data_IF_726213661029
#
_entry.id   IF_726213661029
#
_cell.length_a   1.000
_cell.length_b   1.000
_cell.length_c   1.000
_cell.angle_alpha   90.00
_cell.angle_beta   90.00
_cell.angle_gamma   90.00
#
_symmetry.space_group_name_H-M   'P 1'
#
loop_
_entity.id
_entity.type
_entity.pdbx_description
1 polymer ?
#
# COMPACT_ATOMS: atom_id res chain seq x y z
N UNK A 1 9.43 28.41 -5.32
CA UNK A 1 10.43 27.34 -5.52
C UNK A 1 9.67 25.91 -4.65
N UNK A 2 9.26 26.30 -3.21
CA UNK A 2 8.53 25.11 -2.04
C UNK A 2 7.33 24.06 -3.16
N UNK A 3 6.57 25.03 -3.78
CA UNK A 3 5.78 23.58 -4.27
C UNK A 3 5.90 22.60 -5.26
N UNK A 4 7.78 23.36 -5.75
CA UNK A 4 7.88 21.93 -6.86
C UNK A 4 8.38 20.86 -5.51
N UNK A 5 9.09 21.41 -4.94
CA UNK A 5 9.74 20.36 -3.70
C UNK A 5 8.71 19.26 -3.07
N UNK A 6 7.41 20.13 -2.66
CA UNK A 6 6.08 19.27 -2.22
C UNK A 6 5.50 18.43 -3.00
N UNK A 7 5.58 18.84 -4.73
CA UNK A 7 4.78 17.58 -5.65
C UNK A 7 5.83 16.48 -5.31
N UNK A 8 6.99 17.08 -5.46
CA UNK A 8 8.42 15.59 -6.04
C UNK A 8 7.84 15.26 -4.62
N UNK A 9 7.73 15.43 -3.74
CA UNK A 9 7.63 14.67 -2.07
C UNK A 9 6.42 13.86 -2.22
N UNK A 10 5.05 14.54 -2.65
CA UNK A 10 4.22 14.03 -3.23
C UNK A 10 4.25 12.76 -3.50
N UNK A 11 4.65 12.85 -5.12
CA UNK A 11 5.08 11.55 -6.05
C UNK A 11 5.77 10.71 -5.51
N UNK A 12 6.84 10.90 -4.48
CA UNK A 12 7.56 10.06 -3.51
C UNK A 12 6.92 9.29 -3.24
N UNK A 13 6.15 9.86 -1.72
CA UNK A 13 5.19 9.34 -0.74
C UNK A 13 3.98 7.85 -1.62
N UNK A 14 3.85 8.61 -2.93
CA UNK A 14 2.60 7.70 -3.39
C UNK A 14 3.14 6.59 -4.51
N UNK A 15 4.31 6.79 -4.69
CA UNK A 15 5.60 5.36 -5.62
C UNK A 15 6.23 4.45 -4.03
N UNK A 16 6.06 5.04 -3.16
CA UNK A 16 6.43 4.10 -1.79
C UNK A 16 5.41 3.31 -1.70
N UNK A 17 4.17 3.53 -1.84
CA UNK A 17 2.80 2.51 -2.17
C UNK A 17 2.68 1.60 -3.48
N UNK A 18 2.94 2.64 -4.62
CA UNK A 18 2.31 1.93 -5.57
C UNK A 18 3.76 0.95 -6.06
N UNK A 19 4.66 1.43 -6.29
CA UNK A 19 6.28 0.50 -6.37
C UNK A 19 6.09 -0.66 -6.11
N UNK A 20 6.07 -1.18 -4.71
CA UNK A 20 6.30 -2.25 -3.82
C UNK A 20 4.65 -2.93 -4.25
N UNK A 21 3.21 -2.51 -4.64
CA UNK A 21 2.18 -3.47 -4.89
C UNK A 21 2.35 -3.45 -6.55
N UNK A 22 2.59 -2.60 -7.49
CA UNK A 22 2.95 -3.16 -9.04
C UNK A 22 4.21 -4.70 -9.02
N UNK A 23 5.02 -4.57 -8.50
CA UNK A 23 6.41 -5.34 -8.40
C UNK A 23 5.78 -6.77 -7.65
N UNK A 24 5.23 -6.67 -6.62
CA UNK A 24 5.06 -7.71 -5.88
C UNK A 24 3.96 -7.93 -4.96
N UNK A 25 2.97 -7.41 -5.88
CA UNK A 25 1.62 -7.03 -5.19
C UNK A 25 1.08 -7.33 -3.35
N UNK A 26 2.21 -6.77 -2.57
CA UNK A 26 1.87 -7.77 -1.29
C UNK A 26 0.68 -7.47 -0.45
N UNK A 27 -0.34 -6.26 -0.63
CA UNK A 27 -1.58 -6.01 -0.29
C UNK A 27 -2.74 -7.03 -1.73
N UNK A 28 -2.46 -7.02 -2.69
CA UNK A 28 -3.71 -7.86 -3.79
C UNK A 28 -3.58 -9.85 -3.60
N UNK A 29 -1.91 -9.83 -3.07
CA UNK A 29 -1.41 -11.25 -3.23
C UNK A 29 -2.11 -11.52 -1.72
N UNK A 30 -2.56 -10.67 -0.65
CA UNK A 30 -2.82 -10.93 0.39
C UNK A 30 -4.27 -11.37 0.39
N UNK A 31 -5.33 -10.35 0.08
CA UNK A 31 -6.41 -10.56 -0.27
C UNK A 31 -6.89 -11.78 -1.28
N UNK A 32 -5.92 -11.63 -2.52
CA UNK A 32 -6.18 -13.10 -3.04
C UNK A 32 -6.02 -14.27 -2.30
N UNK A 33 -5.50 -14.60 -1.30
CA UNK A 33 -5.08 -15.94 -0.49
C UNK A 33 -6.79 -16.16 0.02
N UNK A 34 -7.43 -14.87 0.55
CA UNK A 34 -8.57 -14.98 1.37
C UNK A 34 -9.94 -14.92 0.12
N UNK A 35 -9.33 -15.03 -0.65
CA UNK A 35 -10.92 -14.98 -1.72
C UNK A 35 -10.58 -16.26 -2.43
N UNK A 36 -9.45 -17.10 -2.80
CA UNK A 36 -9.13 -18.14 -3.63
C UNK A 36 -9.60 -19.64 -2.73
N UNK A 37 -9.49 -19.58 -1.42
CA UNK A 37 -9.53 -20.48 -0.66
C UNK A 37 -9.24 -22.21 -1.15
N UNK A 38 -8.19 -21.77 -1.64
CA UNK A 38 -7.71 -23.04 -2.11
C UNK A 38 -7.09 -23.97 -1.24
N UNK A 39 -6.60 -25.11 -1.35
CA UNK A 39 -5.92 -25.57 -0.54
C UNK A 39 -5.01 -26.97 -1.22
N UNK A 40 -3.48 -26.62 -1.27
CA UNK A 40 -2.77 -25.25 -0.57
C UNK A 40 -3.62 -23.75 -0.84
N UNK A 41 -2.92 -22.91 -0.21
CA UNK A 41 -3.37 -21.35 -0.60
C UNK A 41 -2.43 -20.94 -1.61
N UNK A 42 -2.94 -20.85 -2.92
CA UNK A 42 -2.23 -19.81 -3.70
C UNK A 42 -2.09 -18.35 -4.08
N UNK A 43 -0.81 -17.69 -3.96
CA UNK A 43 -0.51 -16.35 -4.54
C UNK A 43 -1.41 -16.24 -5.72
N UNK A 44 -1.54 -14.78 -5.74
CA UNK A 44 -2.03 -13.94 -7.21
C UNK A 44 -0.87 -14.37 -8.01
N UNK A 45 0.59 -13.98 -7.33
CA UNK A 45 1.67 -14.00 -8.63
C UNK A 45 2.68 -14.56 -7.08
N UNK A 46 3.44 -15.25 -7.75
CA UNK A 46 4.74 -15.71 -6.94
C UNK A 46 5.61 -14.83 -7.34
N UNK A 47 6.33 -13.95 -6.60
CA UNK A 47 7.46 -14.03 -6.00
C UNK A 47 8.24 -13.94 -5.03
N UNK A 48 9.09 -13.43 -4.59
CA UNK A 48 10.53 -13.59 -3.47
C UNK A 48 9.70 -13.33 -2.10
N UNK A 49 8.67 -12.51 -2.12
CA UNK A 49 7.70 -12.56 -0.66
C UNK A 49 7.10 -13.64 -0.46
N UNK A 50 6.51 -14.40 -1.32
CA UNK A 50 5.98 -16.15 -1.25
C UNK A 50 7.05 -17.01 -1.11
N UNK A 51 7.92 -17.28 -1.71
CA UNK A 51 9.24 -18.11 -2.01
C UNK A 51 10.04 -17.74 -0.57
N UNK A 52 10.07 -18.96 0.32
CA UNK A 52 10.91 -19.16 1.16
C UNK A 52 10.23 -18.18 2.42
N UNK A 53 8.95 -18.29 2.66
CA UNK A 53 8.06 -17.86 4.29
C UNK A 53 8.88 -16.17 4.82
N UNK A 54 9.32 -15.29 4.00
CA UNK A 54 10.03 -14.40 4.80
C UNK A 54 8.44 -13.01 5.40
N UNK A 55 8.39 -14.15 6.16
CA UNK A 55 6.96 -13.22 7.41
C UNK A 55 7.53 -11.74 7.59
N UNK A 56 8.70 -11.52 7.93
CA UNK A 56 9.12 -10.46 9.02
C UNK A 56 9.26 -8.83 7.28
N UNK A 57 9.58 -9.72 6.39
CA UNK A 57 9.87 -9.09 5.34
C UNK A 57 9.02 -8.30 4.38
N UNK A 58 7.55 -9.36 4.46
CA UNK A 58 6.37 -9.31 4.29
C UNK A 58 5.96 -8.06 4.95
N UNK A 59 5.70 -8.06 6.16
CA UNK A 59 5.17 -7.14 7.06
C UNK A 59 6.19 -6.10 6.87
N UNK A 60 7.34 -5.92 6.89
CA UNK A 60 8.13 -4.34 6.49
C UNK A 60 7.75 -3.73 5.39
N UNK A 61 7.43 -4.41 4.21
CA UNK A 61 7.02 -3.54 3.10
C UNK A 61 5.91 -3.12 2.84
N UNK A 62 4.52 -4.29 3.92
CA UNK A 62 3.43 -3.36 4.06
C UNK A 62 3.23 -2.46 4.65
N UNK A 63 4.14 -2.10 5.75
CA UNK A 63 4.68 -1.32 6.96
C UNK A 63 4.94 0.33 5.90
N UNK A 64 6.20 0.18 5.42
CA UNK A 64 6.60 0.71 4.68
C UNK A 64 5.36 1.64 3.51
N UNK A 65 4.78 0.81 2.87
CA UNK A 65 3.62 1.30 2.39
C UNK A 65 2.67 1.90 3.20
N UNK A 66 2.29 1.41 4.05
CA UNK A 66 1.11 2.06 4.99
C UNK A 66 1.79 3.70 5.93
N UNK A 67 3.20 3.76 5.99
CA UNK A 67 3.85 4.79 6.25
C UNK A 67 3.77 5.90 5.07
N UNK A 68 4.22 5.65 3.90
CA UNK A 68 3.72 5.87 2.55
C UNK A 68 2.32 6.84 2.01
N UNK A 69 1.46 5.93 2.03
CA UNK A 69 0.07 6.42 2.05
C UNK A 69 -0.55 7.21 3.66
N UNK A 70 -0.04 7.43 4.91
CA UNK A 70 -0.16 7.76 6.39
C UNK A 70 0.73 9.50 5.64
N UNK A 71 2.12 9.43 4.75
CA UNK A 71 2.77 10.81 4.63
C UNK A 71 2.10 11.24 3.48
N UNK A 72 1.57 10.62 2.13
CA UNK A 72 0.84 10.88 1.21
C UNK A 72 -0.35 11.75 1.65
N UNK A 73 -1.40 11.24 2.27
CA UNK A 73 -2.48 12.29 3.26
C UNK A 73 -2.00 13.40 3.59
N UNK A 74 -1.15 13.36 4.03
CA UNK A 74 -0.55 14.69 5.19
C UNK A 74 -0.10 15.74 3.85
N UNK A 75 0.63 15.13 3.17
CA UNK A 75 0.59 16.37 2.41
C UNK A 75 -0.30 16.57 1.00
N UNK A 76 -0.81 15.97 0.61
CA UNK A 76 -1.87 15.85 0.10
C UNK A 76 -3.23 17.31 1.31
N UNK A 77 -3.44 17.04 1.77
CA UNK A 77 -4.62 17.24 3.01
C UNK A 77 -3.84 19.14 3.15
N UNK A 78 -2.58 18.95 3.12
CA UNK A 78 -1.03 20.17 3.73
C UNK A 78 -1.25 21.18 2.46
N UNK A 79 -1.43 20.32 1.19
CA UNK A 79 -1.64 20.74 -0.19
C UNK A 79 -2.83 21.59 -0.80
N UNK A 80 -4.20 21.13 -0.24
CA UNK A 80 -5.37 21.24 -0.77
C UNK A 80 -5.61 22.45 -1.80
N UNK A 81 -5.01 23.39 -1.37
CA UNK A 81 -5.18 25.07 -2.39
C UNK A 81 -4.41 24.98 -3.64
N UNK A 82 -3.14 24.32 -3.55
CA UNK A 82 -2.01 24.77 -4.47
C UNK A 82 -1.84 23.56 -5.57
N UNK A 83 -2.06 22.24 -4.87
CA UNK A 83 -1.76 21.42 -6.02
C UNK A 83 -2.19 20.57 -7.63
N UNK A 84 -3.74 20.69 -7.73
CA UNK A 84 -4.71 20.14 -8.02
C UNK A 84 -6.06 20.94 -8.07
N UNK A 85 -7.26 20.64 -9.49
CA UNK A 85 -8.37 21.18 -9.55
C UNK A 85 -9.19 20.58 -8.46
N UNK A 86 -10.21 20.83 -7.89
CA UNK A 86 -10.67 21.13 -6.94
C UNK A 86 -11.16 19.82 -6.72
N UNK A 87 -12.59 19.15 -7.77
CA UNK A 87 -12.59 17.86 -8.07
C UNK A 87 -11.63 16.62 -7.80
N UNK A 88 -10.28 16.93 -8.42
CA UNK A 88 -9.23 16.01 -8.55
C UNK A 88 -8.51 15.68 -7.03
N UNK A 89 -8.77 16.74 -6.50
CA UNK A 89 -8.55 16.79 -5.02
C UNK A 89 -9.05 15.69 -4.27
N UNK A 90 -10.32 15.95 -4.36
CA UNK A 90 -11.53 14.86 -3.65
C UNK A 90 -11.46 13.12 -4.09
N UNK A 91 -11.40 13.12 -5.41
CA UNK A 91 -10.55 11.80 -5.93
C UNK A 91 -9.56 11.16 -5.43
N UNK A 92 -8.47 12.05 -5.18
CA UNK A 92 -7.27 11.31 -5.10
C UNK A 92 -7.45 11.25 -3.54
N UNK A 93 -8.21 11.70 -2.75
CA UNK A 93 -8.60 12.01 -1.16
C UNK A 93 -9.05 10.69 -0.74
N UNK A 94 -10.16 9.86 -1.61
CA UNK A 94 -11.30 9.04 -1.33
C UNK A 94 -10.04 8.04 -1.95
N UNK A 95 -9.39 8.03 -3.25
CA UNK A 95 -8.36 6.58 -3.29
C UNK A 95 -7.70 6.43 -1.85
N UNK A 96 -6.58 7.69 -1.52
CA UNK A 96 -5.95 7.31 -0.49
C UNK A 96 -6.15 6.57 0.38
N UNK A 97 -7.60 7.26 0.85
CA UNK A 97 -8.42 6.53 1.87
C UNK A 97 -8.70 4.97 2.11
N UNK A 98 -9.45 4.79 0.59
CA UNK A 98 -9.29 3.71 0.33
C UNK A 98 -8.07 2.60 0.56
N UNK A 99 -7.53 3.06 0.36
CA UNK A 99 -5.78 2.32 0.14
C UNK A 99 -5.44 2.20 1.70
N UNK A 100 -5.36 3.40 2.19
CA UNK A 100 -4.57 3.05 3.68
C UNK A 100 -5.78 2.34 4.40
N UNK A 101 -7.33 1.90 4.40
CA UNK A 101 -8.28 1.19 4.99
C UNK A 101 -7.69 -0.02 4.64
N UNK A 102 -7.67 -0.57 3.18
CA UNK A 102 -6.83 -1.65 2.82
C UNK A 102 -5.86 -2.23 3.53
N UNK A 103 -5.19 -1.37 3.33
CA UNK A 103 -3.72 -1.54 3.40
C UNK A 103 -3.20 -1.87 4.68
N UNK A 104 -4.08 -1.27 5.92
CA UNK A 104 -4.52 -1.48 7.55
C UNK A 104 -5.25 -2.57 7.88
N UNK A 105 -6.02 -2.93 6.78
CA UNK A 105 -6.51 -4.49 7.17
C UNK A 105 -5.33 -5.62 6.89
N UNK A 106 -4.84 -5.46 5.75
CA UNK A 106 -4.22 -6.33 5.58
C UNK A 106 -2.78 -6.21 6.69
N UNK A 107 -2.26 -5.33 6.73
CA UNK A 107 -1.39 -5.50 7.99
C UNK A 107 -1.92 -6.04 9.21
N UNK A 108 -2.98 -5.50 9.78
CA UNK A 108 -3.78 -6.08 10.66
C UNK A 108 -3.91 -7.74 10.99
N UNK A 109 -3.89 -8.23 9.59
CA UNK A 109 -4.00 -9.35 9.42
C UNK A 109 -2.63 -10.07 9.54
N UNK A 110 -1.71 -9.89 8.74
CA UNK A 110 -0.26 -10.64 8.97
C UNK A 110 0.15 -10.43 10.72
N UNK A 111 -0.19 -9.59 11.49
CA UNK A 111 0.01 -9.69 12.54
C UNK A 111 -0.41 -10.37 13.62
N UNK A 112 -1.65 -10.32 13.42
CA UNK A 112 -2.44 -11.29 14.27
C UNK A 112 -2.41 -13.04 13.96
N UNK A 113 -2.51 -12.81 12.49
CA UNK A 113 -2.81 -14.20 12.41
C UNK A 113 -1.31 -14.52 11.60
N UNK A 114 -0.57 -15.74 12.05
CA UNK A 114 0.28 -16.37 11.90
C UNK A 114 -0.02 -17.27 10.38
N UNK A 115 -0.61 -16.32 9.53
CA UNK A 115 -0.38 -16.91 8.00
C UNK A 115 1.23 -17.67 7.32
N UNK A 116 1.02 -18.86 7.32
CA UNK A 116 2.18 -19.39 6.88
C UNK A 116 1.98 -19.83 5.61
N UNK A 117 2.61 -18.88 4.16
CA UNK A 117 2.59 -19.26 3.38
C UNK A 117 3.70 -20.23 2.63
N UNK A 118 2.41 -21.36 2.46
CA UNK A 118 3.11 -23.16 2.55
C UNK A 118 3.86 -23.06 1.25
#
# INVERSE_FOLDING_TARGET
MIAKIQKSLLWLFGAMFLVPEILWSPVSNFIYIFIDNSDPAKPLRLNFLTEGNPTNLYRTIVFMQLAGLFSFLFLLIKNKRGLFRGWLFYILLLIDITLILLTLFVFYLITFFHINFG
#
